data_IF_264154008117
#
_entry.id   IF_264154008117
#
_cell.length_a   1.000
_cell.length_b   1.000
_cell.length_c   1.000
_cell.angle_alpha   90.00
_cell.angle_beta   90.00
_cell.angle_gamma   90.00
#
_symmetry.space_group_name_H-M   'P 1'
#
loop_
_entity.id
_entity.type
_entity.pdbx_description
1 polymer ?
#
# COMPACT_ATOMS: atom_id res chain seq x y z
N UNK A 1 -24.23 -10.84 -3.13
CA UNK A 1 -23.40 -11.48 -3.79
C UNK A 1 -21.04 -10.74 -3.42
N UNK A 2 -20.51 -11.62 -3.00
CA UNK A 2 -19.07 -10.90 -2.82
C UNK A 2 -18.16 -10.34 -3.94
N UNK A 3 -17.54 -9.07 -4.29
CA UNK A 3 -17.60 -8.91 -5.65
C UNK A 3 -15.76 -8.51 -5.47
N UNK A 4 -15.12 -8.81 -4.82
CA UNK A 4 -13.95 -8.19 -4.43
C UNK A 4 -13.45 -7.13 -3.78
N UNK A 5 -12.77 -6.96 -2.92
CA UNK A 5 -12.51 -5.98 -2.16
C UNK A 5 -12.90 -5.88 -0.65
N UNK A 6 -13.76 -6.56 -0.49
CA UNK A 6 -14.75 -6.46 0.54
C UNK A 6 -15.77 -6.00 0.07
N UNK A 7 -16.54 -6.28 -1.00
CA UNK A 7 -17.48 -4.91 -1.34
C UNK A 7 -18.90 -6.16 -1.89
N UNK A 8 -19.60 -5.90 -1.23
CA UNK A 8 -21.35 -6.40 -1.42
C UNK A 8 -22.11 -5.93 -2.11
N UNK A 9 -22.79 -6.53 -3.04
CA UNK A 9 -23.89 -6.49 -3.98
C UNK A 9 -25.01 -7.43 -3.74
N UNK A 10 -26.12 -6.72 -3.03
CA UNK A 10 -27.44 -7.59 -3.20
C UNK A 10 -28.25 -8.17 -4.60
N UNK A 11 -28.59 -9.56 -4.50
CA UNK A 11 -29.55 -9.36 -5.80
C UNK A 11 -30.43 -8.89 -6.26
N UNK A 12 -30.73 -8.49 -7.17
CA UNK A 12 -31.37 -7.76 -7.72
C UNK A 12 -30.90 -6.07 -7.98
N UNK A 13 -30.03 -6.05 -7.20
CA UNK A 13 -29.06 -4.66 -7.04
C UNK A 13 -27.99 -4.29 -7.92
N UNK A 14 -27.52 -4.80 -8.76
CA UNK A 14 -26.49 -5.23 -9.57
C UNK A 14 -26.69 -4.08 -10.60
N UNK A 15 -27.38 -3.46 -11.45
CA UNK A 15 -27.81 -2.89 -11.95
C UNK A 15 -27.59 -1.26 -11.60
N UNK A 16 -27.83 -0.68 -10.18
CA UNK A 16 -27.92 0.56 -9.23
C UNK A 16 -26.90 0.15 -8.58
N UNK A 17 -25.95 -0.89 -8.55
CA UNK A 17 -24.44 -0.55 -7.84
C UNK A 17 -23.73 -0.19 -9.26
N UNK A 18 -23.57 -0.43 -10.48
CA UNK A 18 -23.26 -0.14 -11.86
C UNK A 18 -23.01 1.20 -11.82
N UNK A 19 -24.77 1.59 -11.56
CA UNK A 19 -24.95 3.21 -12.08
C UNK A 19 -24.38 4.32 -11.09
N UNK A 20 -24.37 3.34 -9.59
CA UNK A 20 -24.00 4.64 -8.76
C UNK A 20 -21.90 4.70 -9.08
N UNK A 21 -21.67 3.82 -9.33
CA UNK A 21 -20.34 3.60 -9.59
C UNK A 21 -19.48 4.30 -10.64
N UNK A 22 -20.53 4.58 -11.74
CA UNK A 22 -20.41 5.24 -12.95
C UNK A 22 -20.58 6.85 -12.57
N UNK A 23 -21.50 6.74 -12.13
CA UNK A 23 -21.88 8.32 -11.56
C UNK A 23 -20.69 9.20 -10.27
N UNK A 24 -20.20 8.41 -9.34
CA UNK A 24 -19.36 9.23 -8.88
C UNK A 24 -18.07 9.43 -9.19
N UNK A 25 -17.42 8.52 -10.35
CA UNK A 25 -16.53 8.65 -11.32
C UNK A 25 -16.38 10.07 -12.24
N UNK A 26 -17.68 10.90 -12.53
CA UNK A 26 -17.68 11.84 -13.26
C UNK A 26 -17.59 13.16 -12.55
N UNK A 27 -17.87 12.87 -11.19
CA UNK A 27 -18.01 14.54 -10.14
C UNK A 27 -16.81 15.12 -9.88
N UNK A 28 -16.05 14.11 -9.66
CA UNK A 28 -14.37 14.13 -9.50
C UNK A 28 -13.71 15.38 -10.29
N UNK A 29 -12.69 16.56 -9.47
CA UNK A 29 -12.03 17.86 -9.89
C UNK A 29 -11.50 17.46 -10.89
N UNK A 30 -10.47 16.26 -10.94
CA UNK A 30 -9.44 15.50 -11.79
C UNK A 30 -9.65 14.45 -12.03
N UNK A 31 -10.35 14.38 -12.84
CA UNK A 31 -10.67 12.78 -13.24
C UNK A 31 -10.01 11.97 -14.45
N UNK A 32 -9.71 10.69 -14.08
CA UNK A 32 -9.44 9.90 -15.48
C UNK A 32 -9.07 8.79 -15.14
N UNK A 33 -9.07 7.93 -15.84
CA UNK A 33 -9.31 6.68 -16.18
C UNK A 33 -8.34 5.79 -16.97
N UNK A 34 -7.41 6.70 -17.29
CA UNK A 34 -6.15 5.70 -17.76
C UNK A 34 -4.96 6.03 -16.99
N UNK A 35 -3.60 5.80 -16.95
CA UNK A 35 -1.98 6.43 -16.92
C UNK A 35 -2.16 7.52 -17.32
N UNK A 36 -2.32 8.06 -18.79
CA UNK A 36 -2.43 8.80 -19.89
C UNK A 36 -3.15 9.77 -19.33
N UNK A 37 -4.36 10.02 -19.00
CA UNK A 37 -4.96 11.33 -18.28
C UNK A 37 -4.70 11.52 -17.18
N UNK A 38 -4.09 10.74 -16.42
CA UNK A 38 -3.62 11.04 -15.27
C UNK A 38 -2.45 11.89 -15.35
N UNK A 39 -1.10 11.60 -16.04
CA UNK A 39 -0.20 12.21 -16.38
C UNK A 39 -0.43 13.38 -17.38
N UNK A 40 -1.44 13.31 -17.82
CA UNK A 40 -2.00 14.48 -18.64
C UNK A 40 -2.30 15.92 -17.28
N UNK A 41 -3.27 15.10 -16.76
CA UNK A 41 -3.87 16.55 -15.45
C UNK A 41 -2.11 16.62 -14.80
N UNK A 42 -1.27 15.82 -14.63
CA UNK A 42 0.27 15.80 -14.12
C UNK A 42 1.09 17.39 -14.48
N UNK A 43 0.91 17.49 -16.03
CA UNK A 43 1.12 18.17 -17.10
C UNK A 43 0.96 19.78 -17.19
N UNK A 44 -0.49 19.26 -16.97
CA UNK A 44 -0.97 20.93 -17.31
C UNK A 44 -1.05 21.69 -16.10
N UNK A 45 -1.31 20.83 -14.43
CA UNK A 45 -1.34 21.98 -13.33
C UNK A 45 0.19 21.80 -12.90
N UNK A 46 1.26 21.31 -13.22
CA UNK A 46 2.27 21.59 -12.56
C UNK A 46 2.43 20.37 -11.80
N UNK A 47 1.62 19.71 -10.98
CA UNK A 47 1.27 18.61 -9.87
C UNK A 47 1.69 17.34 -9.62
N UNK A 48 2.18 16.65 -8.38
CA UNK A 48 2.62 15.09 -8.39
C UNK A 48 1.47 14.68 -8.65
N UNK A 49 1.47 13.05 -8.84
CA UNK A 49 0.18 12.18 -8.63
C UNK A 49 -0.76 12.45 -7.53
N UNK A 50 0.01 12.30 -6.18
CA UNK A 50 -0.33 12.43 -5.15
C UNK A 50 -1.47 13.48 -4.69
N UNK A 51 -0.72 14.73 -5.16
CA UNK A 51 -1.56 16.06 -5.58
C UNK A 51 -2.70 16.07 -6.26
N UNK A 52 -2.67 15.24 -7.46
CA UNK A 52 -4.43 14.86 -7.90
C UNK A 52 -4.73 14.44 -7.14
N UNK A 53 -4.58 13.16 -6.70
CA UNK A 53 -5.09 12.31 -5.94
C UNK A 53 -5.61 13.23 -4.72
N UNK A 54 -4.79 14.01 -4.16
CA UNK A 54 -5.57 14.66 -3.00
C UNK A 54 -6.57 15.74 -3.34
N UNK A 55 -6.33 16.12 -4.40
CA UNK A 55 -7.53 17.12 -4.88
C UNK A 55 -8.94 16.32 -5.46
N UNK A 56 -8.89 14.78 -5.36
CA UNK A 56 -9.73 14.72 -5.83
C UNK A 56 -10.57 14.05 -4.48
N UNK A 57 -9.82 13.54 -3.91
CA UNK A 57 -10.01 13.01 -2.50
C UNK A 57 -10.98 13.76 -1.49
N UNK A 58 -10.77 15.38 -1.57
CA UNK A 58 -11.11 16.38 -0.98
C UNK A 58 -12.29 16.50 -1.56
N UNK A 59 -13.09 16.20 -2.36
CA UNK A 59 -14.05 16.72 -3.24
C UNK A 59 -14.79 16.10 -2.07
N UNK A 60 -14.63 14.99 -1.06
CA UNK A 60 -15.59 14.17 -0.36
C UNK A 60 -15.14 14.35 0.99
N UNK A 61 -14.37 15.15 1.25
CA UNK A 61 -13.72 14.67 2.57
C UNK A 61 -13.00 15.70 2.91
N UNK A 62 -12.57 15.96 4.33
CA UNK A 62 -12.25 17.03 5.17
C UNK A 62 -10.17 16.35 4.39
N UNK A 63 -9.74 17.64 4.30
CA UNK A 63 -8.04 17.13 3.93
C UNK A 63 -7.53 16.25 5.31
N UNK A 64 -8.14 17.05 6.75
CA UNK A 64 -7.68 16.03 8.33
C UNK A 64 -8.13 14.78 7.80
N UNK A 65 -9.38 14.38 7.56
CA UNK A 65 -9.91 13.54 7.89
C UNK A 65 -9.35 12.57 6.94
N UNK A 66 -8.41 12.80 5.77
CA UNK A 66 -7.78 12.41 4.71
C UNK A 66 -6.31 11.86 5.30
N UNK A 67 -6.01 12.70 6.01
CA UNK A 67 -4.52 12.59 6.92
C UNK A 67 -4.82 11.72 7.68
N UNK A 68 -5.57 11.60 8.58
CA UNK A 68 -6.20 10.81 9.88
C UNK A 68 -6.41 9.15 9.59
N UNK A 69 -7.11 9.06 7.91
CA UNK A 69 -7.65 7.76 7.56
C UNK A 69 -6.16 7.11 7.45
N UNK A 70 -5.42 7.81 6.26
CA UNK A 70 -3.94 6.99 5.93
C UNK A 70 -3.08 7.15 7.36
N UNK A 71 -2.93 8.15 8.63
CA UNK A 71 -1.60 7.50 9.20
C UNK A 71 -2.83 6.19 9.63
N UNK A 72 -3.91 5.90 10.18
CA UNK A 72 -4.60 4.80 11.21
C UNK A 72 -4.17 3.82 10.09
N UNK A 73 -4.70 3.73 8.48
CA UNK A 73 -4.29 2.15 7.27
C UNK A 73 -3.09 1.98 7.81
N UNK A 74 -1.78 2.97 7.99
CA UNK A 74 -0.67 3.38 8.30
C UNK A 74 -0.15 2.26 9.17
N UNK A 75 -1.00 2.91 10.13
CA UNK A 75 -0.35 2.39 11.92
C UNK A 75 -0.93 0.73 12.00
N UNK A 76 -2.00 -0.20 11.25
CA UNK A 76 -2.83 -0.95 10.91
C UNK A 76 -1.47 -2.09 10.52
N UNK A 77 -1.44 -1.21 9.49
CA UNK A 77 -0.28 -1.88 8.76
C UNK A 77 1.22 -2.46 9.54
N UNK A 78 1.41 -1.28 10.15
CA UNK A 78 2.58 -1.62 10.86
C UNK A 78 2.05 -2.90 12.36
N UNK A 79 1.22 -2.43 12.78
CA UNK A 79 0.85 -3.74 14.15
C UNK A 79 0.58 -5.10 13.01
N UNK A 80 0.24 -4.71 12.01
CA UNK A 80 0.36 -6.31 11.27
C UNK A 80 1.17 -7.10 11.32
N UNK A 81 2.50 -6.14 10.55
CA UNK A 81 3.88 -6.43 10.59
C UNK A 81 4.50 -7.62 12.05
N UNK A 82 4.31 -6.20 12.88
CA UNK A 82 4.86 -6.61 13.88
C UNK A 82 4.11 -7.96 14.39
N UNK A 83 3.15 -8.26 14.69
CA UNK A 83 2.11 -9.00 14.96
C UNK A 83 2.65 -10.62 14.23
N UNK A 84 2.90 -10.33 12.98
CA UNK A 84 2.95 -11.69 11.92
C UNK A 84 5.25 -11.92 12.17
N UNK A 85 5.24 -11.02 12.74
CA UNK A 85 7.21 -11.56 12.89
C UNK A 85 7.37 -11.83 14.25
N UNK A 86 6.24 -11.89 15.15
CA UNK A 86 6.19 -12.98 16.35
C UNK A 86 5.41 -13.90 16.19
N UNK A 87 4.36 -13.82 15.02
CA UNK A 87 3.93 -15.47 15.24
C UNK A 87 4.50 -16.72 14.30
N UNK A 88 4.15 -17.65 15.24
CA UNK A 88 5.04 -18.80 14.84
C UNK A 88 4.36 -20.08 14.33
N UNK A 89 4.90 -20.95 14.21
CA UNK A 89 3.65 -22.19 13.78
C UNK A 89 3.37 -22.71 12.56
N UNK A 90 2.34 -23.32 12.34
CA UNK A 90 2.01 -23.67 11.21
C UNK A 90 0.82 -22.91 10.45
N UNK A 91 0.55 -22.72 8.64
CA UNK A 91 -0.78 -22.34 8.53
C UNK A 91 -1.78 -23.17 8.52
N UNK A 92 -2.63 -22.60 9.04
CA UNK A 92 -3.84 -23.72 8.94
C UNK A 92 -4.26 -23.77 7.14
N UNK A 93 -5.29 -24.91 6.67
CA UNK A 93 -5.16 -25.10 5.90
C UNK A 93 -4.65 -26.71 5.14
N UNK A 94 -4.55 -27.37 5.84
CA UNK A 94 -4.08 -29.09 5.22
C UNK A 94 -2.55 -29.20 5.06
N UNK A 95 -2.07 -27.85 4.39
CA UNK A 95 -0.46 -28.05 3.81
C UNK A 95 0.54 -28.17 4.64
N UNK A 96 0.48 -27.75 5.74
CA UNK A 96 1.55 -27.73 6.70
C UNK A 96 2.77 -26.94 6.33
N UNK A 97 2.07 -25.37 6.07
CA UNK A 97 2.87 -24.28 5.51
C UNK A 97 3.41 -23.82 6.96
N UNK A 98 4.82 -23.68 6.94
CA UNK A 98 5.46 -22.96 8.13
C UNK A 98 5.42 -21.46 8.44
N UNK A 99 5.24 -20.97 9.28
CA UNK A 99 5.29 -19.25 9.00
C UNK A 99 6.87 -19.57 8.91
N UNK A 100 7.14 -18.20 8.12
CA UNK A 100 8.66 -17.84 7.75
C UNK A 100 9.19 -16.35 8.42
N UNK A 101 8.32 -15.65 8.63
CA UNK A 101 8.56 -13.82 8.87
C UNK A 101 9.38 -14.36 10.43
N UNK A 102 8.91 -14.77 11.19
CA UNK A 102 10.10 -14.69 12.17
C UNK A 102 11.86 -15.12 12.34
N UNK A 103 11.81 -16.67 12.16
CA UNK A 103 13.26 -16.62 11.36
C UNK A 103 13.97 -15.83 10.59
N UNK A 104 13.14 -15.18 9.34
CA UNK A 104 13.91 -14.28 8.39
C UNK A 104 14.08 -12.94 8.92
N UNK A 105 13.01 -11.89 10.31
CA UNK A 105 13.58 -11.60 10.96
C UNK A 105 14.58 -11.53 11.96
N UNK A 106 14.86 -12.54 12.24
CA UNK A 106 16.22 -12.29 12.99
C UNK A 106 17.04 -12.76 12.60
N UNK A 107 17.17 -13.64 11.73
CA UNK A 107 18.55 -13.98 10.81
C UNK A 107 19.37 -12.21 9.92
N UNK A 108 17.95 -11.75 9.70
CA UNK A 108 18.64 -9.95 9.01
C UNK A 108 18.74 -9.29 10.71
N UNK A 109 18.18 -8.88 11.41
CA UNK A 109 18.61 -7.97 12.52
C UNK A 109 20.09 -8.43 13.20
N UNK A 110 20.44 -9.89 12.80
CA UNK A 110 21.62 -10.43 13.22
C UNK A 110 23.06 -10.10 12.33
N UNK A 111 22.68 -9.38 11.13
CA UNK A 111 23.17 -9.39 9.70
C UNK A 111 23.44 -8.22 10.01
N UNK A 112 22.45 -6.98 10.28
CA UNK A 112 22.52 -5.98 10.05
C UNK A 112 23.07 -5.31 11.62
N UNK A 113 23.09 -6.23 12.60
CA UNK A 113 23.98 -5.80 13.85
C UNK A 113 25.52 -6.18 13.65
N UNK A 114 25.84 -6.92 12.63
CA UNK A 114 27.50 -7.31 12.15
C UNK A 114 27.67 -5.67 12.22
N UNK A 115 28.68 -4.84 12.79
CA UNK A 115 29.64 -4.02 12.40
C UNK A 115 30.61 -4.96 10.95
N UNK A 116 30.43 -4.01 10.07
CA UNK A 116 31.47 -4.27 8.90
C UNK A 116 32.51 -5.16 9.21
N UNK A 117 32.85 -6.47 9.19
CA UNK A 117 34.22 -6.75 9.40
C UNK A 117 35.03 -6.41 8.55
N UNK A 118 35.91 -5.50 8.49
CA UNK A 118 36.95 -5.56 8.01
C UNK A 118 37.17 -4.95 6.53
N UNK A 119 37.24 -3.90 6.06
CA UNK A 119 37.94 -3.42 5.12
C UNK A 119 39.55 -3.37 5.85
N UNK A 120 40.21 -4.78 5.52
CA UNK A 120 41.95 -4.90 6.07
C UNK A 120 42.17 -3.89 4.77
N UNK A 121 42.69 -2.87 4.96
CA UNK A 121 43.81 -2.06 4.75
C UNK A 121 45.34 -3.12 4.82
N UNK A 122 45.60 -3.17 3.38
CA UNK A 122 47.38 -3.59 3.46
C UNK A 122 47.67 -4.07 2.06
N UNK A 123 47.82 -3.39 1.43
CA UNK A 123 48.30 -4.03 0.05
C UNK A 123 48.91 -2.65 -1.20
N UNK A 124 49.79 -1.90 -0.96
CA UNK A 124 49.90 -0.83 -1.53
C UNK A 124 50.43 -1.12 -3.10
N UNK A 125 51.24 0.16 -3.47
CA UNK A 125 51.69 0.30 -4.74
C UNK A 125 50.83 0.35 -6.28
N UNK A 126 50.57 2.07 -6.72
CA UNK A 126 50.73 2.00 -7.88
C UNK A 126 50.10 1.56 -9.51
N UNK A 127 49.25 2.49 -9.93
CA UNK A 127 49.34 2.59 -11.13
C UNK A 127 47.81 3.86 -11.11
#
# INVERSE_FOLDING_TARGET
FSVGGGFIVREGEEDAAQLELEESKKELPLPFRTAAELLEHCRETGLGISDVMRINEEDSRAPEEIRAGLLHIWSVMEDCVRTSLRREGVLPGGLKVRRRAPDWYERLKKESSRPDAEGQDGGGADF
#
